data_IF_378632965727
#
_entry.id   IF_378632965727
#
_cell.length_a   1.000
_cell.length_b   1.000
_cell.length_c   1.000
_cell.angle_alpha   90.00
_cell.angle_beta   90.00
_cell.angle_gamma   90.00
#
_symmetry.space_group_name_H-M   'P 1'
#
loop_
_entity.id
_entity.type
_entity.pdbx_description
1 polymer ?
#
# COMPACT_ATOMS: atom_id res chain seq x y z
N UNK A 1 -7.61 14.83 -11.02
CA UNK A 1 -7.72 13.80 -10.44
C UNK A 1 -7.51 12.65 -10.97
N UNK A 2 -6.89 11.52 -10.84
CA UNK A 2 -7.14 10.10 -11.80
C UNK A 2 -8.31 10.09 -12.17
N UNK A 3 -8.65 9.59 -13.15
CA UNK A 3 -10.21 9.15 -13.57
C UNK A 3 -10.18 7.21 -12.84
N UNK A 4 -11.34 7.26 -12.39
CA UNK A 4 -11.62 5.14 -12.28
C UNK A 4 -10.64 4.61 -12.88
N UNK A 5 -11.42 4.78 -14.43
CA UNK A 5 -10.08 3.92 -15.76
C UNK A 5 -8.86 3.72 -15.63
N UNK A 6 -8.35 5.14 -15.60
CA UNK A 6 -7.08 5.46 -15.57
C UNK A 6 -6.22 4.79 -14.33
N UNK A 7 -7.30 4.51 -12.81
CA UNK A 7 -6.62 4.08 -12.14
C UNK A 7 -6.98 2.26 -12.36
N UNK A 8 -7.84 1.75 -12.61
CA UNK A 8 -7.72 0.48 -12.80
C UNK A 8 -6.93 -0.24 -13.63
N UNK A 9 -6.43 0.83 -15.05
CA UNK A 9 -5.52 0.03 -15.79
C UNK A 9 -4.12 0.35 -15.02
N UNK A 10 -3.50 1.56 -14.44
CA UNK A 10 -2.66 1.25 -13.35
C UNK A 10 -2.40 0.11 -12.74
N UNK A 11 -3.58 0.18 -11.71
CA UNK A 11 -3.49 -1.24 -10.82
C UNK A 11 -3.43 -2.43 -11.50
N UNK A 12 -4.34 -2.94 -12.81
CA UNK A 12 -3.55 -3.74 -13.21
C UNK A 12 -2.34 -3.83 -13.85
N UNK A 13 -1.72 -2.85 -14.51
CA UNK A 13 -0.28 -3.03 -14.87
C UNK A 13 0.57 -2.63 -13.45
N UNK A 14 -0.10 -2.75 -12.33
CA UNK A 14 1.12 -2.79 -11.49
C UNK A 14 2.38 -4.19 -11.49
N UNK A 15 3.75 -3.39 -11.86
CA UNK A 15 4.59 -4.37 -12.43
C UNK A 15 4.98 -4.86 -11.29
N UNK A 16 5.09 -6.20 -11.72
CA UNK A 16 5.04 -7.17 -10.61
C UNK A 16 6.67 -7.84 -10.81
N UNK A 17 7.34 -8.03 -9.91
CA UNK A 17 9.27 -9.06 -10.18
C UNK A 17 9.15 -10.24 -10.47
N UNK A 18 9.61 -10.88 -11.34
CA UNK A 18 10.28 -11.78 -11.99
C UNK A 18 11.47 -12.41 -11.82
N UNK A 19 12.03 -13.54 -11.56
CA UNK A 19 12.93 -14.33 -11.94
C UNK A 19 13.05 -15.31 -12.00
N UNK A 20 12.95 -16.10 -13.47
CA UNK A 20 12.55 -17.29 -13.90
C UNK A 20 11.55 -17.73 -13.49
N UNK A 21 11.01 -18.94 -12.68
CA UNK A 21 9.75 -19.35 -12.64
C UNK A 21 8.92 -18.74 -11.13
N UNK A 22 9.73 -17.77 -10.49
CA UNK A 22 9.82 -17.09 -9.33
C UNK A 22 8.91 -15.53 -9.08
N UNK A 23 7.69 -15.37 -9.20
CA UNK A 23 6.98 -13.99 -8.70
C UNK A 23 7.70 -13.32 -7.24
N UNK A 24 7.69 -11.96 -7.34
CA UNK A 24 7.57 -11.84 -5.83
C UNK A 24 6.23 -10.85 -5.47
N UNK A 25 5.10 -11.55 -5.12
CA UNK A 25 3.77 -11.01 -5.20
C UNK A 25 3.28 -10.01 -4.16
N UNK A 26 4.45 -8.99 -3.39
CA UNK A 26 4.39 -8.30 -2.69
C UNK A 26 3.38 -7.17 -2.54
N UNK A 27 3.95 -6.97 -4.59
CA UNK A 27 2.92 -5.58 -4.49
C UNK A 27 1.13 -5.97 -4.75
N UNK A 28 1.16 -6.83 -5.52
CA UNK A 28 0.08 -7.10 -5.71
C UNK A 28 -1.15 -7.88 -4.32
N UNK A 29 -0.58 -8.49 -3.47
CA UNK A 29 -0.43 -9.05 -1.97
C UNK A 29 -1.11 -7.55 -1.13
N UNK A 30 -0.21 -6.34 -0.82
CA UNK A 30 -0.63 -5.47 -0.58
C UNK A 30 -1.52 -4.69 -1.08
N UNK A 31 -1.68 -4.88 -2.40
CA UNK A 31 -3.38 -4.19 -3.07
C UNK A 31 -4.77 -4.71 -2.76
N UNK A 32 -4.30 -6.05 -2.73
CA UNK A 32 -5.27 -7.02 -2.66
C UNK A 32 -6.33 -6.91 -1.08
N UNK A 33 -5.21 -6.73 0.16
CA UNK A 33 -5.25 -6.37 1.57
C UNK A 33 -5.73 -4.68 1.78
N UNK A 34 -5.48 -4.25 0.39
CA UNK A 34 -5.75 -2.57 0.92
C UNK A 34 -7.55 -2.68 0.19
N UNK A 35 -7.63 -3.01 -0.49
CA UNK A 35 -8.51 -2.75 -1.56
C UNK A 35 -9.80 -3.45 -0.33
N UNK A 36 -9.52 -4.62 0.20
CA UNK A 36 -10.30 -5.64 0.84
C UNK A 36 -10.61 -4.68 2.40
N UNK A 37 -9.88 -3.60 2.69
CA UNK A 37 -10.08 -2.86 4.07
C UNK A 37 -10.79 -1.44 3.27
N UNK A 38 -10.73 -1.16 2.67
CA UNK A 38 -11.38 -0.07 1.38
C UNK A 38 -12.76 -0.54 1.60
N UNK A 39 -12.81 -1.73 0.89
CA UNK A 39 -13.98 -2.45 0.83
C UNK A 39 -15.22 -2.51 1.99
N UNK A 40 -14.53 -2.64 3.43
CA UNK A 40 -15.16 -2.93 4.56
C UNK A 40 -15.12 -1.01 4.98
N UNK A 41 -15.27 -0.27 4.81
CA UNK A 41 -15.42 0.71 4.95
C UNK A 41 -14.31 1.79 5.56
N UNK A 42 -12.76 1.20 4.96
CA UNK A 42 -11.44 1.35 6.20
C UNK A 42 -11.52 3.16 5.46
N UNK A 43 -10.83 4.40 6.38
CA UNK A 43 -10.28 5.48 6.22
C UNK A 43 -9.05 5.59 4.91
N UNK A 44 -9.10 6.44 4.04
CA UNK A 44 -8.03 6.13 2.99
C UNK A 44 -6.52 5.96 3.35
N UNK A 45 -6.24 6.83 4.72
CA UNK A 45 -4.88 6.25 4.96
C UNK A 45 -4.70 5.03 6.24
N UNK A 46 -3.35 4.31 6.10
CA UNK A 46 -3.17 3.77 6.80
C UNK A 46 -1.84 3.92 7.83
N UNK A 47 -1.93 3.04 9.00
CA UNK A 47 -0.76 3.02 9.77
C UNK A 47 0.00 2.15 9.33
N UNK A 48 1.34 2.29 8.74
CA UNK A 48 2.27 0.92 8.50
C UNK A 48 2.84 0.42 9.35
N UNK A 49 2.84 0.38 10.57
CA UNK A 49 3.18 0.01 11.44
C UNK A 49 1.75 -1.02 12.65
N UNK A 50 0.63 -0.36 12.84
CA UNK A 50 0.10 -0.91 13.06
C UNK A 50 -0.47 -1.54 12.19
N UNK A 51 -1.19 -1.24 11.38
CA UNK A 51 -2.10 -1.94 10.36
C UNK A 51 -1.67 -2.80 8.84
N UNK A 52 -0.91 -2.46 8.79
CA UNK A 52 0.05 -3.02 7.57
C UNK A 52 0.75 -4.29 7.66
N UNK A 53 2.05 -3.87 8.57
CA UNK A 53 2.86 -4.65 8.46
C UNK A 53 2.94 -6.27 9.03
N UNK A 54 2.18 -6.53 9.87
CA UNK A 54 1.78 -7.49 10.76
C UNK A 54 1.30 -8.80 9.58
N UNK A 55 -0.16 -8.25 8.99
CA UNK A 55 -1.19 -8.74 8.33
C UNK A 55 -0.58 -9.12 6.56
N UNK A 56 0.67 -8.64 6.72
CA UNK A 56 1.18 -8.44 5.03
C UNK A 56 2.50 -9.48 5.08
N UNK A 57 2.98 -9.43 6.68
CA UNK A 57 4.06 -10.49 7.03
C UNK A 57 3.48 -11.33 6.86
N UNK A 58 2.27 -11.83 7.46
CA UNK A 58 1.09 -13.15 6.94
C UNK A 58 0.72 -13.69 5.80
N UNK A 59 0.53 -12.57 4.72
CA UNK A 59 0.37 -13.00 3.34
C UNK A 59 1.52 -13.20 2.98
N UNK A 60 2.66 -12.97 2.90
CA UNK A 60 3.72 -13.02 2.17
C UNK A 60 4.26 -14.14 2.33
N UNK A 61 4.29 -14.71 3.80
CA UNK A 61 4.51 -16.17 4.15
C UNK A 61 3.68 -17.14 3.90
N UNK A 62 2.42 -17.00 3.16
CA UNK A 62 1.17 -17.99 2.89
C UNK A 62 0.94 -18.40 1.38
N UNK A 63 1.21 -17.05 1.09
CA UNK A 63 1.22 -16.87 -1.04
C UNK A 63 2.25 -16.39 -1.40
N UNK A 64 2.94 -15.95 -0.67
CA UNK A 64 4.84 -15.79 -0.95
C UNK A 64 5.57 -17.45 -1.47
N UNK A 65 6.24 -16.76 -2.39
CA UNK A 65 7.48 -18.08 -2.72
C UNK A 65 8.37 -18.47 -0.90
N UNK A 66 8.61 -19.14 -0.69
CA UNK A 66 9.49 -19.54 0.27
C UNK A 66 10.39 -18.70 0.55
N UNK A 67 11.24 -18.10 1.24
CA UNK A 67 12.29 -17.15 1.61
C UNK A 67 12.89 -17.44 2.93
N UNK A 68 14.00 -17.02 2.72
CA UNK A 68 14.62 -16.53 4.45
C UNK A 68 13.94 -15.68 5.17
N UNK A 69 14.09 -14.72 4.57
CA UNK A 69 13.84 -13.52 4.88
C UNK A 69 12.46 -13.01 4.20
N UNK A 70 11.39 -12.28 4.92
CA UNK A 70 10.27 -11.67 4.30
C UNK A 70 10.51 -9.89 4.50
N UNK A 71 10.46 -9.01 3.46
CA UNK A 71 10.97 -7.42 3.18
C UNK A 71 8.98 -6.98 3.42
N UNK A 72 8.63 -6.50 4.14
CA UNK A 72 7.11 -6.21 4.06
C UNK A 72 7.15 -5.02 3.89
N UNK A 73 8.22 -3.85 4.43
CA UNK A 73 8.73 -2.91 3.82
C UNK A 73 9.02 -2.33 2.23
N UNK A 74 9.60 -3.34 1.65
CA UNK A 74 9.75 -3.11 -0.10
C UNK A 74 8.73 -2.87 -0.80
N UNK A 75 7.30 -3.68 -0.95
CA UNK A 75 5.82 -3.12 -1.71
C UNK A 75 5.87 -1.23 -1.69
N UNK A 76 5.80 -0.96 -0.16
CA UNK A 76 5.65 0.66 0.00
C UNK A 76 6.26 1.13 -0.84
N UNK A 77 7.93 1.05 -1.14
CA UNK A 77 8.82 1.96 -1.82
C UNK A 77 9.15 1.44 -3.14
N UNK A 78 8.66 0.53 -3.83
CA UNK A 78 8.34 0.04 -5.50
C UNK A 78 6.63 0.31 -5.50
N UNK A 79 6.03 0.71 -4.77
CA UNK A 79 4.39 1.38 -4.87
C UNK A 79 4.77 2.76 -5.05
N UNK A 80 5.17 3.31 -4.82
CA UNK A 80 5.81 5.05 -5.17
C UNK A 80 5.66 5.23 -6.64
N UNK A 81 6.77 4.05 -7.63
CA UNK A 81 6.92 4.55 -8.68
C UNK A 81 5.81 4.52 -9.91
N UNK A 82 4.44 3.58 -9.09
CA UNK A 82 3.38 3.50 -9.85
C UNK A 82 2.32 4.58 -10.12
N UNK A 83 2.63 5.71 -9.48
CA UNK A 83 1.78 6.95 -9.38
C UNK A 83 0.57 7.03 -8.72
N UNK A 84 0.34 6.03 -8.42
CA UNK A 84 -1.54 5.79 -7.81
C UNK A 84 -1.15 5.97 -6.31
N UNK A 85 -0.29 5.33 -5.52
CA UNK A 85 0.41 5.31 -4.30
C UNK A 85 1.33 6.77 -4.26
N UNK A 86 0.47 6.85 -2.41
CA UNK A 86 1.16 7.56 -1.64
C UNK A 86 1.73 7.54 -0.49
N UNK A 87 2.31 7.35 -0.09
CA UNK A 87 2.85 7.39 1.57
C UNK A 87 2.98 8.41 1.89
N UNK A 88 2.59 8.93 3.47
CA UNK A 88 2.85 10.22 4.29
C UNK A 88 3.97 9.87 4.59
N UNK A 89 5.08 10.58 5.79
CA UNK A 89 5.89 11.05 6.66
C UNK A 89 4.86 11.01 7.81
N UNK A 90 5.48 11.06 9.03
CA UNK A 90 4.94 11.01 10.16
C UNK A 90 4.78 13.03 10.34
N UNK A 91 5.39 13.38 9.79
CA UNK A 91 6.40 14.68 9.86
C UNK A 91 5.06 15.42 8.88
N UNK A 92 4.81 14.78 7.62
CA UNK A 92 4.26 15.13 6.99
C UNK A 92 2.31 15.48 7.06
N UNK A 93 2.21 14.03 7.73
CA UNK A 93 0.88 13.61 8.11
C UNK A 93 0.33 14.76 9.48
N UNK A 94 1.45 15.06 10.56
CA UNK A 94 1.07 15.74 11.59
C UNK A 94 0.74 17.22 11.09
N UNK A 95 1.51 17.64 9.66
CA UNK A 95 1.05 19.21 9.53
C UNK A 95 0.33 19.25 8.69
N UNK A 96 -0.63 18.38 8.10
CA UNK A 96 -1.60 17.91 7.33
C UNK A 96 -2.85 18.23 8.43
N UNK A 97 -2.75 17.15 9.56
CA UNK A 97 -4.13 16.87 10.40
C UNK A 97 -3.96 18.96 11.37
N UNK A 98 -3.17 19.13 11.75
CA UNK A 98 -3.08 20.56 12.18
C UNK A 98 -3.40 21.28 11.20
N UNK A 99 -3.54 21.44 10.00
CA UNK A 99 -4.15 22.52 8.84
C UNK A 99 -5.53 21.82 9.18
N UNK A 100 -6.37 20.58 9.07
CA UNK A 100 -7.59 20.26 8.73
C UNK A 100 -8.29 20.87 10.60
N UNK A 101 -7.09 20.99 11.50
CA UNK A 101 -8.15 21.02 12.55
C UNK A 101 -8.36 22.62 12.88
N UNK A 102 -7.65 23.05 12.59
CA UNK A 102 -7.69 24.96 12.05
C UNK A 102 -9.21 25.13 10.90
N UNK A 103 -9.34 24.63 10.45
CA UNK A 103 -10.60 24.56 9.12
C UNK A 103 -11.74 24.62 9.68
N UNK A 104 -11.79 23.25 10.77
CA UNK A 104 -13.01 23.39 11.49
C UNK A 104 -13.42 24.10 12.61
N UNK A 105 -12.37 24.88 12.92
CA UNK A 105 -12.64 25.63 14.40
C UNK A 105 -13.01 27.17 13.82
N UNK A 106 -13.12 27.46 13.16
CA UNK A 106 -14.12 28.84 11.69
C UNK A 106 -15.27 27.99 11.89
#
# INVERSE_FOLDING_TARGET
>A
MISPETLAIAIANVSVWHQGDVCAPHKPLLLLYVLSQYKAGHPRLFNYGLEIHEPLTRLLKEFGPKRRTDYPNMPFWRLRTDGFWRSLTQKVANRVRAILSRQRKN
#
